data_IF_554211029980
#
_entry.id   IF_554211029980
#
_cell.length_a   1.000
_cell.length_b   1.000
_cell.length_c   1.000
_cell.angle_alpha   90.00
_cell.angle_beta   90.00
_cell.angle_gamma   90.00
#
_symmetry.space_group_name_H-M   'P 1'
#
loop_
_entity.id
_entity.type
_entity.pdbx_description
1 polymer ?
#
# COMPACT_ATOMS: atom_id res chain seq x y z
N UNK A 1 22.94 20.82 -9.71
CA UNK A 1 22.89 21.27 -7.68
C UNK A 1 21.13 21.67 -7.16
N UNK A 2 20.33 21.97 -7.73
CA UNK A 2 19.15 22.27 -7.69
C UNK A 2 18.50 21.35 -7.71
N UNK A 3 18.49 20.56 -9.00
CA UNK A 3 17.45 19.16 -8.35
C UNK A 3 18.38 18.36 -7.25
N UNK A 4 19.09 18.27 -7.07
CA UNK A 4 19.60 16.93 -6.31
C UNK A 4 19.52 17.68 -4.95
N UNK A 5 19.47 18.92 -4.75
CA UNK A 5 18.40 19.06 -3.72
C UNK A 5 17.26 19.38 -3.29
N UNK A 6 16.44 19.52 -4.39
CA UNK A 6 15.02 19.09 -4.45
C UNK A 6 14.62 17.70 -4.15
N UNK A 7 15.56 16.71 -4.57
CA UNK A 7 15.37 15.38 -4.65
C UNK A 7 15.26 14.56 -3.12
N UNK A 8 16.60 15.96 -2.28
CA UNK A 8 17.44 15.28 -1.38
C UNK A 8 15.86 15.76 0.04
N UNK A 9 15.55 16.30 -0.41
CA UNK A 9 14.07 17.05 0.38
C UNK A 9 12.91 16.54 0.33
N UNK A 10 13.19 15.41 -1.22
CA UNK A 10 11.59 14.83 -0.85
C UNK A 10 11.40 13.71 -0.57
N UNK A 11 12.95 13.26 -0.22
CA UNK A 11 13.59 11.76 -0.03
C UNK A 11 12.58 11.24 1.25
N UNK A 12 12.04 11.94 2.30
CA UNK A 12 11.27 11.83 3.41
C UNK A 12 10.14 11.00 3.01
N UNK A 13 9.07 11.86 2.56
CA UNK A 13 8.17 11.79 2.21
C UNK A 13 8.06 10.98 0.75
N UNK A 14 9.01 10.53 -0.10
CA UNK A 14 8.71 9.53 -1.20
C UNK A 14 7.69 8.55 -1.18
N UNK A 15 7.95 7.77 -0.36
CA UNK A 15 6.99 6.50 -0.54
C UNK A 15 5.37 7.38 -0.21
N UNK A 16 4.95 7.69 1.23
CA UNK A 16 3.47 8.47 1.10
C UNK A 16 3.26 9.48 0.09
N UNK A 17 4.01 10.26 -0.57
CA UNK A 17 3.62 10.93 -1.75
C UNK A 17 3.24 10.28 -3.08
N UNK A 18 4.00 9.06 -3.21
CA UNK A 18 4.05 8.18 -4.55
C UNK A 18 2.68 7.40 -4.06
N UNK A 19 2.70 6.74 -3.04
CA UNK A 19 1.28 5.71 -3.28
C UNK A 19 0.04 6.59 -2.67
N UNK A 20 0.24 8.40 -2.53
CA UNK A 20 -1.17 9.32 -2.51
C UNK A 20 -1.10 9.02 -4.02
N UNK A 21 -0.42 9.56 -4.87
CA UNK A 21 -0.23 9.17 -6.38
C UNK A 21 -0.71 8.44 -7.03
N UNK A 22 -0.48 7.28 -6.75
CA UNK A 22 -1.18 6.03 -7.18
C UNK A 22 -2.41 5.98 -6.67
N UNK A 23 -2.82 5.92 -5.72
CA UNK A 23 -3.98 5.65 -5.40
C UNK A 23 -5.12 7.19 -5.81
N UNK A 24 -4.52 8.35 -5.76
CA UNK A 24 -5.51 9.61 -6.12
C UNK A 24 -5.62 8.73 -7.70
N UNK A 25 -4.52 8.67 -8.52
CA UNK A 25 -5.26 8.44 -10.28
C UNK A 25 -5.25 7.50 -10.21
N UNK A 26 -5.90 6.42 -9.83
CA UNK A 26 -6.27 5.02 -9.76
C UNK A 26 -7.89 5.87 -9.51
N UNK A 27 -8.38 6.38 -7.99
CA UNK A 27 -9.68 6.93 -8.08
C UNK A 27 -10.13 7.86 -9.00
N UNK A 28 -9.25 8.55 -9.45
CA UNK A 28 -9.88 9.90 -9.88
C UNK A 28 -9.82 9.74 -11.75
N UNK A 29 -8.98 9.09 -12.48
CA UNK A 29 -8.74 8.96 -13.53
C UNK A 29 -10.00 7.33 -14.22
N UNK A 30 -9.61 6.40 -13.04
CA UNK A 30 -9.65 4.98 -13.69
C UNK A 30 -11.49 4.63 -13.77
N UNK A 31 -12.26 5.37 -12.88
CA UNK A 31 -13.85 5.26 -12.89
C UNK A 31 -14.41 6.30 -13.96
N UNK A 32 -13.71 7.11 -14.49
CA UNK A 32 -14.10 7.93 -15.54
C UNK A 32 -13.36 7.37 -17.23
N UNK A 33 -12.84 6.67 -17.38
CA UNK A 33 -11.77 6.36 -18.14
C UNK A 33 -12.71 4.71 -18.33
N UNK A 34 -13.25 3.93 -17.57
CA UNK A 34 -14.08 2.51 -17.77
C UNK A 34 -15.48 3.21 -17.82
N UNK A 35 -16.19 3.86 -17.46
CA UNK A 35 -17.11 4.13 -17.54
C UNK A 35 -18.16 5.06 -18.55
N UNK A 36 -17.00 5.73 -19.25
CA UNK A 36 -16.52 6.67 -20.70
C UNK A 36 -17.14 8.46 -20.52
N UNK A 37 -17.87 8.57 -18.95
CA UNK A 37 -18.08 9.70 -18.01
C UNK A 37 -17.75 10.13 -16.94
N UNK A 38 -16.45 11.06 -16.86
CA UNK A 38 -16.84 11.91 -15.34
C UNK A 38 -17.77 12.76 -14.80
N UNK A 39 -18.67 11.74 -14.53
CA UNK A 39 -19.71 12.20 -13.70
C UNK A 39 -19.95 12.15 -12.32
N UNK A 40 -20.72 13.05 -11.75
CA UNK A 40 -20.90 12.74 -10.43
C UNK A 40 -21.40 11.21 -9.53
N UNK A 41 -22.61 10.82 -10.68
CA UNK A 41 -23.10 9.21 -10.50
C UNK A 41 -21.38 8.12 -10.61
N UNK A 42 -20.76 8.62 -11.35
CA UNK A 42 -19.29 7.82 -11.64
C UNK A 42 -18.83 7.77 -10.12
N UNK A 43 -18.29 8.61 -9.49
CA UNK A 43 -17.79 9.16 -8.51
C UNK A 43 -18.49 9.01 -7.20
N UNK A 44 -19.74 8.83 -7.25
CA UNK A 44 -20.50 8.28 -5.94
C UNK A 44 -20.42 6.90 -6.10
N UNK A 45 -20.54 6.38 -6.99
CA UNK A 45 -19.91 4.76 -7.10
C UNK A 45 -19.17 4.37 -6.64
N UNK A 46 -17.83 4.81 -7.21
CA UNK A 46 -16.16 4.52 -6.95
C UNK A 46 -16.25 5.10 -5.11
N UNK A 47 -17.18 6.08 -4.44
CA UNK A 47 -17.14 6.32 -3.41
C UNK A 47 -17.29 5.44 -2.26
N UNK A 48 -18.81 4.54 -2.76
CA UNK A 48 -19.05 3.73 -2.12
C UNK A 48 -18.63 2.69 -2.01
N UNK A 49 -17.58 2.38 -3.12
CA UNK A 49 -17.05 1.22 -3.57
C UNK A 49 -15.93 1.10 -2.26
N UNK A 50 -15.47 2.38 -2.61
CA UNK A 50 -13.88 2.20 -1.61
C UNK A 50 -14.20 2.64 -0.15
N UNK A 51 -15.64 3.37 0.25
CA UNK A 51 -16.06 2.93 1.70
C UNK A 51 -16.09 1.47 2.11
N UNK A 52 -16.85 0.75 1.20
CA UNK A 52 -16.89 -0.69 1.86
C UNK A 52 -15.72 -1.65 2.21
N UNK A 53 -14.77 -1.11 0.83
CA UNK A 53 -13.17 -1.79 0.76
C UNK A 53 -12.66 -1.53 1.91
N UNK A 54 -12.66 0.16 2.39
CA UNK A 54 -11.82 0.86 3.31
C UNK A 54 -12.14 0.11 4.31
N UNK A 55 -13.23 0.35 4.93
CA UNK A 55 -14.04 -0.05 6.04
C UNK A 55 -14.25 -1.71 6.65
N UNK A 56 -14.16 -2.33 5.41
CA UNK A 56 -13.75 -3.92 5.76
C UNK A 56 -12.04 -4.31 5.87
N UNK A 57 -11.27 -3.59 5.63
CA UNK A 57 -9.64 -3.63 5.69
C UNK A 57 -9.43 -3.17 6.83
N UNK A 58 -9.65 -2.23 7.00
CA UNK A 58 -9.15 -1.43 8.81
C UNK A 58 -8.71 -2.14 9.81
N UNK A 59 -9.72 -3.30 10.20
CA UNK A 59 -8.69 -3.90 11.76
C UNK A 59 -8.11 -4.82 10.72
N UNK A 60 -7.45 -5.40 9.90
CA UNK A 60 -6.77 -6.39 9.36
C UNK A 60 -5.55 -5.37 8.81
N UNK A 61 -5.68 -3.64 8.84
CA UNK A 61 -4.43 -2.88 8.44
C UNK A 61 -3.66 -2.54 9.43
N UNK A 62 -4.61 -2.37 10.82
CA UNK A 62 -4.59 -2.43 11.77
C UNK A 62 -3.92 -3.02 12.59
N UNK A 63 -3.50 -4.82 12.45
CA UNK A 63 -2.99 -5.77 12.66
C UNK A 63 -1.96 -5.77 11.87
N UNK A 64 -1.86 -5.45 10.51
CA UNK A 64 -0.51 -5.58 9.83
C UNK A 64 0.67 -4.33 10.85
N UNK A 65 -0.21 -3.51 10.73
CA UNK A 65 0.75 -2.62 11.34
C UNK A 65 1.10 -2.45 12.70
N UNK A 66 1.00 -3.29 13.48
CA UNK A 66 1.11 -3.35 14.80
C UNK A 66 2.00 -4.75 14.83
N UNK A 67 1.36 -5.74 14.20
CA UNK A 67 2.13 -7.04 14.47
C UNK A 67 3.90 -7.00 13.42
N UNK A 68 3.96 -6.25 12.46
CA UNK A 68 5.30 -5.89 12.25
C UNK A 68 6.16 -4.71 12.69
N UNK A 69 5.48 -4.21 14.25
CA UNK A 69 6.48 -3.53 15.15
C UNK A 69 7.78 -4.50 15.44
N UNK A 70 7.46 -5.65 15.39
CA UNK A 70 9.15 -6.17 16.40
C UNK A 70 9.97 -6.56 14.48
N UNK A 71 9.26 -6.14 13.55
CA UNK A 71 10.52 -6.31 12.50
C UNK A 71 11.29 -4.81 12.46
N UNK A 72 10.59 -3.78 13.27
CA UNK A 72 11.38 -2.33 13.46
C UNK A 72 12.39 -2.31 14.43
N UNK A 73 11.74 -2.89 15.86
CA UNK A 73 12.33 -3.53 16.78
C UNK A 73 13.54 -3.98 16.62
N UNK A 74 13.97 -5.10 16.09
CA UNK A 74 14.44 -6.09 15.54
C UNK A 74 15.97 -5.46 14.77
N UNK A 75 15.69 -3.95 14.07
CA UNK A 75 16.38 -3.82 13.31
C UNK A 75 16.52 -3.93 11.66
N UNK A 76 15.68 -4.75 11.27
CA UNK A 76 15.23 -5.42 9.91
C UNK A 76 14.61 -4.66 9.12
N UNK A 77 13.75 -3.50 9.29
CA UNK A 77 12.85 -2.82 8.23
C UNK A 77 11.86 -2.02 8.86
N UNK A 78 11.46 -0.91 8.11
CA UNK A 78 10.29 0.07 8.62
C UNK A 78 9.63 0.61 7.62
N UNK A 79 7.95 0.62 7.84
CA UNK A 79 6.99 0.92 6.85
C UNK A 79 7.55 2.66 6.47
N UNK A 80 8.24 3.26 7.80
CA UNK A 80 7.77 4.91 7.89
C UNK A 80 9.33 5.61 6.97
N UNK A 81 10.04 5.29 7.54
CA UNK A 81 12.10 5.78 7.30
C UNK A 81 12.92 4.64 7.95
N UNK A 82 13.67 4.52 6.82
CA UNK A 82 14.41 3.89 7.23
C UNK A 82 15.39 4.47 8.68
N UNK A 83 15.56 5.92 8.43
CA UNK A 83 16.12 6.51 10.10
C UNK A 83 15.66 6.19 11.03
N UNK A 84 14.24 5.53 11.39
CA UNK A 84 13.73 5.28 12.54
C UNK A 84 14.31 3.99 12.83
N UNK A 85 14.87 2.84 12.03
CA UNK A 85 15.33 1.88 12.21
C UNK A 85 16.74 2.03 13.28
N UNK A 86 16.33 1.71 14.77
CA UNK A 86 17.34 1.77 15.94
C UNK A 86 18.83 1.69 15.30
N UNK A 87 19.78 2.01 15.33
CA UNK A 87 21.31 1.67 15.48
C UNK A 87 21.45 0.55 16.63
N UNK A 88 22.42 -0.39 16.44
CA UNK A 88 22.51 -1.41 17.70
C UNK A 88 23.11 -1.09 19.38
N UNK A 89 22.98 0.05 19.61
CA UNK A 89 23.55 0.51 20.51
C UNK A 89 21.79 1.61 21.16
N UNK A 90 20.68 2.03 19.97
CA UNK A 90 20.15 2.83 20.38
C UNK A 90 18.60 2.33 20.85
N UNK A 91 18.07 3.12 21.69
CA UNK A 91 16.95 2.40 22.39
C UNK A 91 15.53 3.09 21.78
N UNK A 92 14.33 2.10 22.13
CA UNK A 92 13.70 2.28 21.34
C UNK A 92 12.72 3.38 21.52
N UNK A 93 12.33 3.83 19.94
CA UNK A 93 11.62 5.48 20.18
C UNK A 93 9.66 4.81 19.66
N UNK A 94 9.03 4.96 20.86
CA UNK A 94 7.42 5.46 20.45
C UNK A 94 7.14 6.09 19.47
N UNK A 95 8.02 7.35 19.08
CA UNK A 95 7.14 7.80 18.06
C UNK A 95 7.58 7.29 16.60
N UNK A 96 9.15 6.84 16.79
CA UNK A 96 8.99 5.50 15.47
C UNK A 96 8.04 4.39 15.43
N UNK A 97 7.72 3.43 16.25
CA UNK A 97 6.85 2.57 16.41
C UNK A 97 5.29 3.00 16.17
N UNK A 98 5.13 4.93 16.22
CA UNK A 98 3.53 5.28 15.92
C UNK A 98 3.77 5.59 14.38
N UNK A 99 4.89 5.98 14.07
CA UNK A 99 5.25 6.20 12.47
C UNK A 99 4.95 4.86 11.66
N UNK A 100 5.56 3.94 12.34
CA UNK A 100 5.78 2.80 11.49
C UNK A 100 4.40 2.08 11.35
N UNK A 101 3.31 2.23 12.40
CA UNK A 101 2.46 1.53 12.26
C UNK A 101 1.20 2.04 11.60
N UNK A 102 1.05 3.99 11.34
CA UNK A 102 0.14 4.85 10.75
C UNK A 102 0.82 4.21 9.49
N UNK A 103 1.89 4.21 8.81
CA UNK A 103 2.32 4.18 7.91
C UNK A 103 2.39 2.89 7.08
N UNK A 104 2.15 1.39 7.84
CA UNK A 104 1.47 0.32 7.55
C UNK A 104 0.09 0.43 7.31
N UNK A 105 -0.74 0.73 8.37
CA UNK A 105 -2.12 0.90 8.17
C UNK A 105 -2.44 1.72 6.76
N UNK A 106 -1.65 2.88 6.57
CA UNK A 106 -2.16 3.87 5.19
C UNK A 106 -1.65 2.72 3.86
N UNK A 107 -0.56 1.78 3.70
CA UNK A 107 0.11 1.17 2.81
C UNK A 107 -1.22 0.29 2.40
N UNK A 108 -1.77 -0.77 3.71
CA UNK A 108 -2.73 -1.94 3.38
C UNK A 108 -4.45 -1.17 2.95
N UNK A 109 -4.22 0.09 3.47
CA UNK A 109 -5.68 0.90 2.48
C UNK A 109 -5.66 1.35 1.52
N UNK A 110 -3.91 1.74 1.05
CA UNK A 110 -4.07 1.91 -0.31
C UNK A 110 -4.00 0.77 -1.46
N UNK A 111 -3.43 0.16 -0.60
CA UNK A 111 -3.33 -1.45 -1.88
C UNK A 111 -4.64 -1.60 -1.66
N UNK A 112 -5.72 -1.85 -0.71
CA UNK A 112 -7.13 -2.05 -0.98
C UNK A 112 -8.13 -0.99 -1.69
N UNK A 113 -7.46 0.23 -1.61
CA UNK A 113 -7.94 1.37 -2.83
C UNK A 113 -8.29 1.20 -3.97
N UNK A 114 -6.73 0.60 -4.30
CA UNK A 114 -6.47 0.56 -5.83
C UNK A 114 -6.82 -0.99 -6.05
N UNK A 115 -7.28 -1.75 -5.30
CA UNK A 115 -7.47 -3.20 -5.89
C UNK A 115 -8.94 -2.90 -6.01
N UNK A 116 -10.05 -2.68 -4.99
CA UNK A 116 -11.64 -2.15 -4.77
C UNK A 116 -11.74 -1.33 -6.46
N UNK A 117 -10.99 -0.03 -6.81
CA UNK A 117 -11.34 0.22 -8.38
C UNK A 117 -10.87 -0.83 -9.28
N UNK A 118 -10.44 -2.16 -9.62
CA UNK A 118 -10.01 -2.27 -9.95
C UNK A 118 -11.35 -3.77 -9.99
N UNK A 119 -11.89 -3.85 -8.81
CA UNK A 119 -13.26 -4.55 -8.81
C UNK A 119 -14.11 -4.05 -9.70
N UNK A 120 -14.53 -2.71 -9.64
CA UNK A 120 -15.72 -1.68 -10.05
C UNK A 120 -15.40 -1.97 -11.36
N UNK A 121 -14.25 -2.24 -11.95
CA UNK A 121 -14.06 -2.19 -13.58
C UNK A 121 -14.71 -3.58 -13.84
N UNK A 122 -14.52 -4.62 -12.85
CA UNK A 122 -14.94 -5.80 -13.49
C UNK A 122 -16.30 -6.24 -13.16
N UNK A 123 -16.88 -5.11 -12.36
CA UNK A 123 -18.65 -5.15 -12.21
C UNK A 123 -18.83 -4.62 -13.47
N UNK A 124 -18.67 -3.77 -13.80
CA UNK A 124 -18.25 -2.87 -14.88
C UNK A 124 -18.82 -2.78 -16.07
N UNK A 125 -17.55 -4.10 -16.29
CA UNK A 125 -17.57 -4.49 -17.46
C UNK A 125 -18.06 -5.91 -17.60
N UNK A 126 -18.62 -6.18 -16.86
CA UNK A 126 -19.35 -7.92 -16.81
C UNK A 126 -20.90 -7.47 -17.41
N UNK A 127 -21.09 -6.38 -16.64
CA UNK A 127 -22.47 -5.85 -16.90
C UNK A 127 -22.88 -5.61 -18.42
N UNK A 128 -21.79 -5.64 -19.21
CA UNK A 128 -21.94 -5.19 -20.93
C UNK A 128 -21.26 -6.59 -21.89
N UNK A 129 -20.48 -7.29 -21.08
CA UNK A 129 -20.09 -8.62 -21.80
C UNK A 129 -19.53 -9.66 -21.21
N UNK A 130 -19.28 -10.86 -22.06
CA UNK A 130 -18.48 -12.02 -21.40
C UNK A 130 -17.45 -12.03 -19.83
N UNK A 131 -17.95 -12.44 -18.78
CA UNK A 131 -17.07 -12.27 -17.70
C UNK A 131 -15.73 -12.89 -17.97
N UNK A 132 -14.42 -12.18 -17.09
CA UNK A 132 -12.88 -12.52 -17.41
C UNK A 132 -12.81 -13.64 -16.33
N UNK A 133 -11.83 -14.58 -16.98
CA UNK A 133 -11.58 -16.09 -16.38
C UNK A 133 -11.26 -15.63 -14.87
N UNK A 134 -12.27 -16.03 -13.94
CA UNK A 134 -12.16 -16.24 -12.58
C UNK A 134 -10.99 -17.30 -11.98
N UNK A 135 -9.55 -16.88 -12.01
CA UNK A 135 -8.88 -17.51 -11.51
C UNK A 135 -9.03 -17.65 -9.95
N UNK A 136 -9.62 -18.29 -9.39
CA UNK A 136 -9.85 -18.57 -7.87
C UNK A 136 -9.23 -17.96 -6.96
N UNK A 137 -9.12 -16.42 -7.10
CA UNK A 137 -8.81 -15.56 -6.21
C UNK A 137 -8.95 -13.91 -7.00
N UNK A 138 -9.07 -13.14 -5.72
CA UNK A 138 -9.99 -11.68 -6.39
C UNK A 138 -8.71 -10.71 -6.92
N UNK A 139 -8.37 -11.31 -8.35
CA UNK A 139 -7.49 -10.87 -9.34
C UNK A 139 -6.71 -8.96 -8.57
N UNK A 140 -8.06 -8.66 -8.81
CA UNK A 140 -7.51 -6.83 -8.55
C UNK A 140 -7.54 -6.35 -7.33
N UNK A 141 -7.62 -7.48 -6.14
CA UNK A 141 -6.97 -7.26 -4.97
C UNK A 141 -5.65 -7.62 -4.70
N UNK A 142 -5.23 -8.91 -5.44
CA UNK A 142 -3.95 -9.11 -5.19
C UNK A 142 -3.05 -8.03 -6.21
N UNK A 143 -3.81 -7.73 -7.28
CA UNK A 143 -3.03 -6.77 -8.24
C UNK A 143 -2.69 -5.14 -7.71
N UNK A 144 -3.59 -4.90 -6.88
CA UNK A 144 -3.55 -3.49 -6.04
C UNK A 144 -2.91 -3.55 -4.46
N UNK A 145 -2.30 -4.73 -4.17
CA UNK A 145 -1.44 -5.42 -3.37
C UNK A 145 -0.35 -5.52 -3.98
N UNK A 146 -0.11 -5.70 -5.06
CA UNK A 146 1.05 -5.83 -5.83
C UNK A 146 1.49 -3.85 -6.21
N UNK A 147 0.96 -3.36 -6.80
CA UNK A 147 1.46 -2.69 -7.29
C UNK A 147 1.87 -1.71 -6.39
N UNK A 148 0.92 -1.60 -4.82
CA UNK A 148 1.90 -0.57 -3.75
C UNK A 148 2.66 -1.29 -3.12
N UNK A 149 2.84 -2.41 -3.41
CA UNK A 149 4.06 -2.79 -2.80
C UNK A 149 5.51 -2.83 -3.37
N UNK A 150 4.92 -2.80 -4.84
CA UNK A 150 6.51 -2.51 -5.50
C UNK A 150 6.80 -1.16 -5.50
N UNK A 151 5.51 -0.20 -5.33
CA UNK A 151 5.91 1.31 -4.95
C UNK A 151 6.75 1.22 -4.10
N UNK A 152 6.11 0.89 -2.88
CA UNK A 152 6.82 0.74 -1.57
C UNK A 152 8.31 0.28 -1.25
N UNK A 153 8.62 -0.98 -1.71
CA UNK A 153 10.03 -1.55 -2.45
C UNK A 153 10.95 -0.83 -3.28
N UNK A 154 10.51 0.00 -3.99
CA UNK A 154 11.12 0.21 -5.20
C UNK A 154 11.73 1.90 -4.37
N UNK A 155 10.58 2.73 -3.98
CA UNK A 155 11.14 4.11 -3.19
C UNK A 155 11.65 3.71 -1.99
N UNK A 156 11.07 2.69 -0.96
CA UNK A 156 11.71 2.79 0.48
C UNK A 156 13.13 1.82 0.15
N UNK A 157 13.74 1.12 -0.58
CA UNK A 157 15.21 0.62 -0.98
C UNK A 157 15.91 2.21 -1.66
N UNK A 158 15.40 2.97 -2.73
CA UNK A 158 16.13 3.98 -2.80
C UNK A 158 16.37 5.42 -1.30
N UNK A 159 15.49 5.09 -0.64
CA UNK A 159 15.70 5.88 0.61
C UNK A 159 17.09 5.93 1.32
N UNK A 160 16.88 4.53 1.62
CA UNK A 160 18.32 4.02 2.32
C UNK A 160 19.70 4.59 2.04
N UNK A 161 20.60 5.35 2.96
CA UNK A 161 21.89 5.91 2.42
C UNK A 161 22.89 5.29 1.65
N UNK A 162 23.22 4.79 0.52
CA UNK A 162 24.22 4.18 -0.25
C UNK A 162 23.55 3.88 -1.40
N UNK A 163 24.61 3.67 -2.48
CA UNK A 163 24.31 2.96 -3.72
C UNK A 163 23.74 1.26 -3.47
N UNK A 164 22.51 0.99 -4.36
CA UNK A 164 22.34 -0.44 -4.55
C UNK A 164 22.82 -1.45 -4.13
N UNK A 165 24.37 -0.98 -4.25
CA UNK A 165 25.54 -2.58 -3.90
C UNK A 165 25.92 -2.02 -2.19
N UNK A 166 25.68 -0.74 -1.85
CA UNK A 166 26.15 -0.51 -0.42
C UNK A 166 25.60 -0.74 0.80
N UNK A 167 24.13 -1.53 0.05
CA UNK A 167 22.68 -1.69 1.27
C UNK A 167 22.92 -3.06 1.72
N UNK A 168 23.11 -3.34 3.35
CA UNK A 168 22.81 -4.43 3.98
C UNK A 168 21.85 -5.21 3.49
N UNK A 169 22.21 -6.61 3.38
CA UNK A 169 21.43 -7.32 2.87
C UNK A 169 19.97 -7.53 3.89
N UNK A 170 20.16 -7.19 5.21
CA UNK A 170 19.05 -7.51 5.96
C UNK A 170 18.40 -6.69 6.21
N UNK A 171 18.54 -5.14 5.76
CA UNK A 171 17.77 -4.21 5.48
C UNK A 171 17.13 -4.47 4.03
N UNK A 172 17.97 -4.92 3.07
CA UNK A 172 16.81 -4.98 1.92
C UNK A 172 15.62 -6.12 2.10
N UNK A 173 16.21 -7.31 2.94
CA UNK A 173 15.12 -8.55 2.80
C UNK A 173 14.03 -8.47 3.83
N UNK A 174 14.68 -7.35 4.57
CA UNK A 174 13.57 -7.13 5.41
C UNK A 174 12.38 -5.99 4.58
N UNK A 175 12.91 -4.95 3.68
CA UNK A 175 12.01 -3.89 3.06
C UNK A 175 11.25 -4.63 2.35
N UNK A 176 11.50 -5.58 1.51
CA UNK A 176 10.96 -6.79 0.88
C UNK A 176 9.98 -7.58 1.74
N UNK A 177 10.32 -8.28 3.13
CA UNK A 177 9.07 -8.89 3.57
C UNK A 177 8.37 -8.03 3.98
N UNK A 178 8.02 -6.51 4.17
CA UNK A 178 7.52 -5.78 4.39
C UNK A 178 6.86 -5.52 3.52
N UNK A 179 6.83 -5.54 1.91
CA UNK A 179 6.27 -5.02 1.09
C UNK A 179 5.62 -6.32 0.45
N UNK A 180 6.10 -7.61 0.63
CA UNK A 180 5.05 -9.15 0.47
C UNK A 180 3.87 -9.04 1.27
N UNK A 181 4.07 -8.89 2.43
CA UNK A 181 3.28 -8.58 3.80
C UNK A 181 2.07 -7.25 3.17
N UNK A 182 2.25 -6.53 3.02
CA UNK A 182 1.72 -5.41 1.54
C UNK A 182 0.95 -5.87 0.47
N UNK A 183 1.60 -6.68 0.10
CA UNK A 183 0.97 -7.22 -1.05
C UNK A 183 0.24 -8.75 -0.89
N UNK A 184 -0.25 -9.07 -0.13
CA UNK A 184 -0.88 -10.29 0.19
C UNK A 184 -2.16 -9.59 1.38
N UNK A 185 -1.70 -8.41 1.78
CA UNK A 185 -2.76 -7.54 2.76
C UNK A 185 -4.27 -7.60 2.15
N UNK A 186 -4.48 -7.29 1.86
CA UNK A 186 -6.12 -6.84 0.81
C UNK A 186 -6.58 -8.62 0.94
N UNK A 187 -6.36 -9.39 0.42
CA UNK A 187 -6.60 -10.75 0.25
C UNK A 187 -6.68 -11.39 1.69
N UNK A 188 -5.71 -11.58 2.89
CA UNK A 188 -6.04 -11.97 4.07
C UNK A 188 -7.17 -10.91 4.56
N UNK A 189 -7.39 -9.99 4.62
CA UNK A 189 -8.40 -8.62 5.34
C UNK A 189 -9.84 -9.54 4.17
N UNK A 190 -9.77 -9.65 3.12
CA UNK A 190 -11.30 -10.42 2.83
C UNK A 190 -11.08 -11.64 3.26
N UNK A 191 -10.25 -12.72 3.34
CA UNK A 191 -10.52 -14.09 4.03
C UNK A 191 -10.90 -14.10 5.36
N UNK A 192 -10.20 -13.31 6.44
CA UNK A 192 -10.72 -12.80 7.53
C UNK A 192 -11.80 -12.21 8.14
N UNK A 193 -11.70 -11.39 7.48
CA UNK A 193 -12.94 -10.18 7.69
C UNK A 193 -14.22 -10.05 6.90
N UNK A 194 -14.12 -10.50 6.09
CA UNK A 194 -15.07 -10.89 4.73
C UNK A 194 -16.20 -11.91 4.89
N UNK A 195 -16.00 -12.69 6.01
CA UNK A 195 -16.66 -13.96 6.11
C UNK A 195 -17.66 -13.51 7.14
N UNK A 196 -17.31 -11.95 7.70
CA UNK A 196 -18.18 -11.56 8.67
C UNK A 196 -19.71 -11.09 8.09
N UNK A 197 -19.50 -10.81 7.15
CA UNK A 197 -20.70 -10.34 6.23
C UNK A 197 -21.33 -8.70 6.43
N UNK A 198 -20.36 -7.97 5.96
CA UNK A 198 -20.66 -6.60 6.13
C UNK A 198 -21.72 -5.86 4.99
#
# INVERSE_FOLDING_TARGET
MALQRSVGRFRPYSVPVCLFVVVAVAVLLVPPLVLGEASGRTYALTAAVLIVAISSVLPYAVAVGVLTVPFLYAGVGSYADPGVIPASEESFSVMGALRHIVAGISYVVAAAAVGAVGIGIDFAASSGSTPLPRVGFPPFLALGGAIVASVFVAVQLWRYDGGFGDLDHGSVLGTVALGALLAVSPLVALWVFGSFGF
#
